data_IF_538600375268
#
_entry.id   IF_538600375268
#
_cell.length_a   1.000
_cell.length_b   1.000
_cell.length_c   1.000
_cell.angle_alpha   90.00
_cell.angle_beta   90.00
_cell.angle_gamma   90.00
#
_symmetry.space_group_name_H-M   'P 1'
#
loop_
_entity.id
_entity.type
_entity.pdbx_description
1 polymer ?
#
# COMPACT_ATOMS: atom_id res chain seq x y z
N UNK A 1 39.13 -14.94 -31.36
CA UNK A 1 40.24 -15.39 -30.53
C UNK A 1 40.06 -14.48 -29.79
N UNK A 2 40.25 -14.49 -28.09
CA UNK A 2 40.10 -13.31 -26.66
C UNK A 2 41.13 -12.25 -26.95
N UNK A 3 40.34 -11.00 -26.58
CA UNK A 3 41.04 -10.31 -25.49
C UNK A 3 40.15 -9.80 -24.59
N UNK A 4 40.11 -10.00 -23.17
CA UNK A 4 39.49 -9.57 -22.41
C UNK A 4 40.04 -8.84 -20.91
N UNK A 5 38.96 -8.22 -20.12
CA UNK A 5 39.93 -7.54 -19.32
C UNK A 5 41.06 -7.44 -18.73
N UNK A 6 40.60 -5.54 -18.17
CA UNK A 6 40.99 -5.09 -17.01
C UNK A 6 40.92 -3.83 -17.11
N UNK A 7 39.91 -3.60 -16.10
CA UNK A 7 39.25 -2.40 -15.12
C UNK A 7 38.36 -2.65 -14.00
N UNK A 8 38.51 -4.02 -13.12
CA UNK A 8 37.70 -4.27 -12.28
C UNK A 8 37.97 -4.50 -10.53
N UNK A 9 38.62 -4.14 -10.50
CA UNK A 9 39.86 -3.62 -9.12
C UNK A 9 39.36 -2.41 -8.19
N UNK A 10 38.74 -1.49 -8.47
CA UNK A 10 38.51 -0.39 -7.97
C UNK A 10 37.37 -0.17 -7.02
N UNK A 11 36.32 -1.32 -7.02
CA UNK A 11 35.11 -0.82 -6.65
C UNK A 11 35.09 -1.86 -5.40
N UNK A 12 35.81 -3.13 -5.43
CA UNK A 12 35.91 -3.51 -3.91
C UNK A 12 36.14 -2.75 -2.25
N UNK A 13 36.78 -1.68 -2.50
CA UNK A 13 37.13 -1.41 -1.51
C UNK A 13 36.37 -0.03 -1.18
N UNK A 14 35.14 0.40 -1.64
CA UNK A 14 34.79 1.03 -1.23
C UNK A 14 33.87 0.89 -0.48
N UNK A 15 32.97 -0.51 -1.31
CA UNK A 15 31.83 -0.96 -0.37
C UNK A 15 31.88 -2.06 0.87
N UNK A 16 33.28 -2.52 1.22
CA UNK A 16 33.88 -2.87 2.67
C UNK A 16 33.92 -1.91 3.60
N UNK A 17 34.33 -0.88 3.09
CA UNK A 17 34.21 1.04 4.10
C UNK A 17 32.90 1.31 3.95
N UNK A 18 31.82 0.96 3.49
CA UNK A 18 30.27 1.23 3.44
C UNK A 18 29.73 0.22 4.90
N UNK A 19 29.98 -0.92 4.49
CA UNK A 19 29.74 -2.37 5.36
C UNK A 19 29.78 -2.08 6.73
N UNK A 20 31.35 -2.17 6.72
CA UNK A 20 31.61 -1.60 8.07
C UNK A 20 31.04 -0.46 8.92
N UNK A 21 30.50 -0.47 8.81
CA UNK A 21 29.45 1.11 9.85
C UNK A 21 30.52 1.27 11.05
N UNK A 22 31.13 2.03 10.86
CA UNK A 22 32.24 2.18 12.24
C UNK A 22 31.66 4.33 12.46
N UNK A 23 30.17 4.08 13.32
CA UNK A 23 30.29 5.20 13.99
C UNK A 23 30.65 6.43 14.39
N UNK A 24 31.08 7.52 14.14
CA UNK A 24 31.33 9.05 14.78
C UNK A 24 30.27 9.83 14.76
N UNK A 25 29.79 9.86 15.74
CA UNK A 25 28.98 10.82 16.55
C UNK A 25 28.88 12.12 15.98
N UNK A 26 27.57 12.82 15.72
CA UNK A 26 27.52 14.21 15.15
C UNK A 26 27.63 15.19 16.57
N UNK A 27 28.49 16.25 16.67
CA UNK A 27 28.50 17.02 17.99
C UNK A 27 28.87 18.36 17.24
N UNK A 28 28.45 18.90 16.29
CA UNK A 28 28.45 20.59 16.01
C UNK A 28 27.88 21.76 17.16
N UNK A 29 28.89 22.08 17.81
CA UNK A 29 28.46 23.21 19.13
C UNK A 29 27.63 24.48 18.22
N UNK A 30 26.92 25.13 19.10
CA UNK A 30 26.36 25.84 18.51
C UNK A 30 25.57 26.60 19.43
N UNK A 31 26.04 27.73 21.19
CA UNK A 31 25.78 28.73 21.79
C UNK A 31 24.23 28.95 21.57
N UNK A 32 23.66 29.42 23.08
CA UNK A 32 22.37 29.54 23.07
C UNK A 32 22.11 29.95 24.55
N UNK A 33 21.94 31.60 24.63
CA UNK A 33 21.96 32.47 25.44
C UNK A 33 20.81 31.64 27.10
N UNK A 34 20.90 31.97 28.29
CA UNK A 34 20.28 32.13 29.79
C UNK A 34 18.82 33.26 29.15
N UNK A 35 17.96 32.53 30.14
CA UNK A 35 17.14 33.79 30.71
C UNK A 35 16.42 32.40 32.06
N UNK A 36 16.30 33.50 33.07
CA UNK A 36 15.73 33.34 34.41
C UNK A 36 14.06 33.39 34.42
N UNK A 37 13.77 32.99 34.85
CA UNK A 37 12.14 32.92 35.78
C UNK A 37 10.67 32.07 35.56
N UNK A 38 10.19 31.61 36.09
CA UNK A 38 9.65 31.94 37.30
C UNK A 38 8.72 30.73 38.41
N UNK A 39 8.71 30.98 39.76
CA UNK A 39 8.09 30.44 40.38
C UNK A 39 6.21 29.86 40.34
N UNK A 40 5.61 29.43 40.96
CA UNK A 40 4.67 29.23 41.16
C UNK A 40 3.85 27.69 41.21
N UNK A 41 3.26 26.55 42.13
CA UNK A 41 2.79 26.06 42.64
C UNK A 41 1.51 26.41 42.17
N UNK A 42 0.46 25.04 41.88
CA UNK A 42 0.24 24.11 43.14
C UNK A 42 -1.03 23.42 42.64
N UNK A 43 -1.06 22.03 43.57
CA UNK A 43 -2.72 21.59 43.76
C UNK A 43 -2.93 20.65 41.87
N UNK A 44 -3.54 19.33 42.39
CA UNK A 44 -3.76 18.34 43.58
C UNK A 44 -4.29 17.17 42.07
N UNK A 45 -3.74 15.98 42.41
CA UNK A 45 -4.69 15.15 43.51
C UNK A 45 -5.56 13.54 43.23
N UNK A 46 -5.34 12.34 43.49
CA UNK A 46 -5.96 11.18 43.04
C UNK A 46 -5.61 10.73 41.67
N UNK A 47 -5.87 9.35 41.93
CA UNK A 47 -6.14 8.35 42.79
C UNK A 47 -5.65 6.81 42.29
N UNK A 48 -5.74 6.00 42.31
CA UNK A 48 -4.84 4.54 42.23
C UNK A 48 -5.87 3.63 42.07
N UNK A 49 -5.64 2.85 41.15
CA UNK A 49 -6.04 1.56 40.85
C UNK A 49 -7.29 0.61 40.48
N UNK A 50 -7.53 -0.65 40.62
CA UNK A 50 -8.24 -2.06 40.78
C UNK A 50 -8.98 -2.34 39.49
N UNK A 51 -9.59 -3.01 38.95
CA UNK A 51 -8.87 -4.80 39.54
C UNK A 51 -9.79 -5.36 38.63
N UNK A 52 -9.18 -6.50 38.19
CA UNK A 52 -10.41 -8.02 37.26
C UNK A 52 -11.61 -8.14 37.89
N UNK A 53 -12.77 -8.84 36.77
CA UNK A 53 -13.58 -9.47 37.32
C UNK A 53 -13.91 -10.26 35.98
N UNK A 54 -13.75 -11.70 36.31
CA UNK A 54 -14.62 -13.08 35.09
C UNK A 54 -15.95 -13.23 35.89
N UNK A 55 -16.63 -14.02 35.45
CA UNK A 55 -17.43 -15.16 35.22
C UNK A 55 -18.79 -14.68 34.23
N UNK A 56 -18.51 -15.69 33.49
CA UNK A 56 -19.97 -17.09 33.97
C UNK A 56 -20.97 -16.70 33.09
N UNK A 57 -21.69 -18.05 32.04
CA UNK A 57 -20.93 -19.56 32.24
C UNK A 57 -22.40 -19.86 30.71
N UNK A 58 -22.03 -21.24 30.61
CA UNK A 58 -22.33 -22.04 29.71
C UNK A 58 -24.02 -21.89 28.86
N UNK A 59 -24.13 -22.28 28.22
CA UNK A 59 -25.19 -23.22 27.62
C UNK A 59 -25.61 -23.49 26.47
N UNK A 60 -25.31 -24.81 25.76
CA UNK A 60 -25.49 -25.59 24.68
C UNK A 60 -26.88 -25.57 23.54
N UNK A 61 -27.20 -26.18 22.61
CA UNK A 61 -27.87 -27.14 21.84
C UNK A 61 -29.24 -26.13 21.37
N UNK A 62 -30.02 -26.12 19.64
CA UNK A 62 -29.64 -26.86 19.10
C UNK A 62 -30.96 -26.36 17.53
N UNK A 63 -30.44 -26.92 16.38
CA UNK A 63 -31.37 -27.29 15.04
C UNK A 63 -32.39 -26.05 14.41
N UNK A 64 -32.46 -26.06 13.02
CA UNK A 64 -33.32 -25.94 12.16
C UNK A 64 -33.42 -24.50 11.00
N UNK A 65 -32.53 -24.27 9.95
CA UNK A 65 -33.02 -24.82 8.44
C UNK A 65 -33.58 -23.62 8.15
N UNK A 66 -33.87 -23.52 6.97
CA UNK A 66 -34.67 -22.76 6.04
C UNK A 66 -34.82 -21.27 5.94
N UNK A 67 -34.34 -21.19 4.46
CA UNK A 67 -35.29 -20.43 3.53
C UNK A 67 -35.55 -19.09 3.63
N UNK A 68 -35.22 -18.24 2.50
CA UNK A 68 -34.68 -16.74 2.03
C UNK A 68 -36.24 -16.04 1.39
N UNK A 69 -36.67 -15.12 2.33
CA UNK A 69 -37.11 -13.79 0.77
C UNK A 69 -37.26 -12.31 2.10
N UNK A 70 -37.09 -11.29 1.28
CA UNK A 70 -37.62 -9.81 1.56
C UNK A 70 -37.33 -9.30 2.78
N UNK A 71 -36.54 -8.33 2.57
CA UNK A 71 -37.05 -6.58 2.82
C UNK A 71 -37.05 -5.78 3.69
N UNK A 72 -36.02 -5.07 4.21
CA UNK A 72 -36.49 -3.68 4.19
C UNK A 72 -34.89 -3.18 4.97
N UNK A 73 -34.50 -2.15 4.39
CA UNK A 73 -34.07 -0.51 4.68
C UNK A 73 -32.96 -0.34 5.77
N UNK A 74 -31.69 0.32 5.00
CA UNK A 74 -31.13 1.12 5.78
C UNK A 74 -30.78 1.63 6.82
N UNK A 75 -29.50 1.63 7.06
CA UNK A 75 -28.41 2.30 7.58
C UNK A 75 -27.18 2.54 7.25
N UNK A 76 -26.83 3.43 6.60
CA UNK A 76 -25.57 3.75 5.86
C UNK A 76 -24.02 3.92 6.82
N UNK A 77 -23.42 3.03 5.78
CA UNK A 77 -21.61 2.74 5.45
C UNK A 77 -21.53 3.74 4.34
N UNK A 78 -20.35 4.72 4.64
CA UNK A 78 -19.54 4.89 3.54
C UNK A 78 -18.68 4.17 2.80
N UNK A 79 -19.47 3.47 1.92
CA UNK A 79 -18.73 1.76 1.06
C UNK A 79 -17.59 2.57 0.14
N UNK A 80 -16.64 2.50 0.01
CA UNK A 80 -16.00 2.56 -0.91
C UNK A 80 -15.69 1.37 -1.78
N UNK A 81 -16.63 1.47 -2.63
CA UNK A 81 -17.34 0.25 -3.75
C UNK A 81 -16.07 0.31 -4.81
N UNK A 82 -15.02 -0.90 -4.39
CA UNK A 82 -14.42 -1.35 -5.09
C UNK A 82 -14.87 -2.25 -5.95
N UNK A 83 -15.22 -2.02 -6.85
CA UNK A 83 -15.68 -2.38 -8.38
C UNK A 83 -14.57 -3.46 -8.55
N UNK A 84 -15.07 -4.68 -8.38
CA UNK A 84 -14.20 -5.62 -8.67
C UNK A 84 -14.15 -6.16 -10.28
N UNK A 85 -13.03 -6.06 -10.99
CA UNK A 85 -12.97 -6.16 -12.51
C UNK A 85 -13.10 -7.67 -12.58
N UNK A 86 -14.91 -7.66 -13.90
CA UNK A 86 -15.05 -8.86 -14.39
C UNK A 86 -13.74 -9.96 -15.05
N UNK A 87 -13.49 -10.77 -14.58
CA UNK A 87 -12.65 -11.80 -15.28
C UNK A 87 -13.10 -12.19 -16.74
N UNK A 88 -12.64 -11.82 -17.60
CA UNK A 88 -12.77 -12.39 -19.36
C UNK A 88 -11.70 -13.45 -19.55
N UNK A 89 -12.27 -14.70 -19.31
CA UNK A 89 -11.68 -15.80 -19.95
C UNK A 89 -10.34 -15.95 -19.71
N UNK A 90 -9.92 -17.38 -18.74
CA UNK A 90 -9.03 -18.44 -18.83
C UNK A 90 -7.60 -18.23 -19.01
N UNK A 91 -6.76 -17.17 -19.25
CA UNK A 91 -5.08 -17.36 -19.08
C UNK A 91 -5.10 -15.60 -18.28
N UNK A 92 -5.47 -14.83 -18.27
CA UNK A 92 -5.96 -13.58 -18.11
C UNK A 92 -5.22 -13.71 -16.39
N UNK A 93 -4.09 -12.91 -16.37
CA UNK A 93 -3.63 -12.33 -14.54
C UNK A 93 -4.85 -11.69 -13.70
N UNK A 94 -5.09 -12.03 -12.54
CA UNK A 94 -5.11 -11.44 -11.63
C UNK A 94 -4.94 -10.13 -11.21
N UNK A 95 -5.71 -9.13 -11.13
CA UNK A 95 -5.00 -8.02 -10.65
C UNK A 95 -6.07 -6.99 -10.26
N UNK A 96 -5.48 -6.99 -8.93
CA UNK A 96 -6.29 -5.88 -7.43
C UNK A 96 -6.00 -4.69 -7.40
N UNK A 97 -6.80 -3.48 -7.53
CA UNK A 97 -6.33 -2.44 -6.82
C UNK A 97 -5.85 -2.41 -4.83
N UNK A 98 -4.70 -2.66 -4.48
CA UNK A 98 -4.33 -2.51 -2.94
C UNK A 98 -4.63 -0.82 -2.69
N UNK A 99 -4.30 0.15 -3.26
CA UNK A 99 -4.09 1.65 -3.41
C UNK A 99 -4.21 2.46 -3.98
N UNK A 100 -5.22 3.18 -4.56
CA UNK A 100 -5.21 3.96 -5.72
C UNK A 100 -4.64 5.25 -5.37
N UNK A 101 -4.29 6.10 -5.94
CA UNK A 101 -3.69 7.40 -6.30
C UNK A 101 -4.59 8.15 -5.07
N UNK A 102 -3.91 9.30 -4.55
CA UNK A 102 -5.07 10.09 -3.16
C UNK A 102 -4.62 11.26 -3.83
N UNK A 103 -5.60 12.09 -3.57
CA UNK A 103 -5.20 13.97 -3.58
C UNK A 103 -4.76 14.27 -1.95
N UNK A 104 -4.29 15.21 -2.09
CA UNK A 104 -3.80 16.05 -0.98
C UNK A 104 -5.09 16.07 -0.24
N UNK A 105 -5.33 16.07 0.89
CA UNK A 105 -5.98 15.69 2.77
C UNK A 105 -5.07 15.97 3.38
N UNK A 106 -5.80 17.70 3.78
CA UNK A 106 -5.31 18.38 5.07
C UNK A 106 -3.57 18.24 4.87
N UNK A 107 -3.00 17.99 6.08
CA UNK A 107 -1.50 17.91 6.16
C UNK A 107 -0.58 16.32 6.02
N UNK A 108 -1.79 15.61 5.18
CA UNK A 108 -1.16 14.25 4.22
C UNK A 108 -0.69 15.01 2.67
N UNK A 109 0.20 14.63 2.33
CA UNK A 109 0.97 14.61 1.23
C UNK A 109 -0.11 14.00 -0.02
N UNK A 110 -0.19 14.49 -1.19
CA UNK A 110 -1.19 13.71 -2.29
C UNK A 110 -0.18 12.26 -2.66
N UNK A 111 -0.47 11.29 -3.13
CA UNK A 111 -0.04 10.02 -3.52
C UNK A 111 -0.54 9.72 -4.95
N UNK A 112 0.89 9.45 -5.91
CA UNK A 112 0.36 9.84 -7.07
C UNK A 112 1.08 8.68 -7.89
N UNK A 113 0.74 7.31 -7.11
CA UNK A 113 1.10 6.38 -7.86
C UNK A 113 -0.27 5.08 -7.17
N UNK A 114 -0.49 4.10 -7.45
CA UNK A 114 -1.23 2.97 -7.52
C UNK A 114 0.03 2.03 -6.96
N UNK A 115 -0.93 0.98 -6.24
CA UNK A 115 -0.43 -0.02 -5.89
C UNK A 115 -1.77 -1.23 -5.94
N UNK A 116 -0.95 -2.08 -7.04
CA UNK A 116 -1.95 -3.13 -7.62
C UNK A 116 -0.96 -4.53 -7.03
N UNK A 117 -1.77 -5.69 -6.75
CA UNK A 117 -1.46 -6.97 -6.72
C UNK A 117 -2.04 -8.03 -8.00
N UNK A 118 -0.84 -8.01 -8.35
CA UNK A 118 -0.57 -9.30 -9.70
C UNK A 118 -1.04 -10.40 -8.88
N UNK A 119 -1.51 -11.56 -9.73
CA UNK A 119 -1.56 -12.89 -9.33
C UNK A 119 -1.42 -13.58 -10.76
N UNK A 120 -0.39 -14.30 -11.29
CA UNK A 120 -0.62 -15.26 -12.52
C UNK A 120 -1.48 -16.10 -12.18
N UNK A 121 -1.79 -16.79 -13.39
CA UNK A 121 -2.31 -17.86 -13.72
C UNK A 121 -1.48 -19.50 -12.79
N UNK A 122 -2.06 -20.08 -12.03
CA UNK A 122 -1.03 -21.02 -11.72
C UNK A 122 -0.99 -22.17 -12.28
N UNK A 123 -1.63 -22.43 -13.58
CA UNK A 123 -1.58 -22.90 -14.66
C UNK A 123 -0.35 -22.51 -15.63
N UNK A 124 -0.13 -21.64 -15.64
CA UNK A 124 0.77 -20.65 -16.54
C UNK A 124 2.27 -21.20 -16.02
N UNK A 125 3.13 -21.78 -17.10
CA UNK A 125 4.55 -22.55 -16.87
C UNK A 125 5.28 -21.44 -17.16
N UNK A 126 6.01 -21.42 -16.41
CA UNK A 126 7.38 -20.27 -16.53
C UNK A 126 7.18 -18.96 -16.15
N UNK A 127 8.00 -17.99 -16.78
CA UNK A 127 7.89 -16.84 -16.10
C UNK A 127 7.38 -16.15 -16.93
N UNK A 128 6.62 -15.11 -17.23
CA UNK A 128 5.88 -14.33 -18.06
C UNK A 128 6.13 -12.82 -17.80
N UNK A 129 6.24 -11.64 -18.85
CA UNK A 129 5.87 -10.13 -18.88
C UNK A 129 4.23 -10.19 -18.79
N UNK A 130 4.10 -9.41 -17.39
CA UNK A 130 2.60 -8.54 -17.39
C UNK A 130 2.88 -7.24 -17.81
N UNK A 131 1.90 -6.21 -18.65
CA UNK A 131 1.74 -5.13 -18.57
C UNK A 131 0.16 -5.14 -17.43
N UNK A 132 0.48 -3.87 -16.76
CA UNK A 132 -0.38 -3.38 -15.87
C UNK A 132 -0.63 -1.77 -15.64
N UNK A 133 -2.29 -1.91 -16.40
CA UNK A 133 -2.26 -0.19 -17.15
C UNK A 133 -3.33 -0.25 -15.70
N UNK A 134 -2.91 1.34 -15.28
CA UNK A 134 -4.03 1.54 -14.07
C UNK A 134 -4.65 2.87 -14.69
N UNK A 135 -6.22 3.05 -14.92
CA UNK A 135 -7.13 4.07 -15.76
C UNK A 135 -7.22 4.66 -13.96
N UNK A 136 -7.20 5.98 -14.00
CA UNK A 136 -7.57 6.84 -13.01
C UNK A 136 -8.86 6.95 -13.18
N UNK A 137 -10.01 7.66 -12.47
CA UNK A 137 -10.66 7.93 -12.59
C UNK A 137 -11.31 9.01 -11.86
N UNK A 138 -12.36 9.93 -12.33
CA UNK A 138 -13.31 11.34 -11.08
C UNK A 138 -14.59 10.38 -10.51
N UNK A 139 -15.09 11.07 -9.92
CA UNK A 139 -16.23 10.68 -8.89
C UNK A 139 -17.39 10.08 -10.17
N UNK A 140 -17.55 10.65 -11.36
CA UNK A 140 -18.36 10.07 -12.49
C UNK A 140 -18.01 9.05 -12.84
N UNK A 141 -17.08 8.40 -12.96
CA UNK A 141 -16.41 7.28 -13.68
C UNK A 141 -15.91 8.03 -14.69
N UNK A 142 -15.39 9.18 -15.41
CA UNK A 142 -14.24 9.79 -16.20
C UNK A 142 -13.27 9.41 -16.03
N UNK A 143 -12.26 9.21 -17.47
CA UNK A 143 -10.58 9.10 -16.57
C UNK A 143 -10.35 10.02 -16.85
N UNK A 144 -9.12 10.39 -15.50
CA UNK A 144 -8.38 11.45 -15.29
C UNK A 144 -7.21 11.59 -15.63
N UNK A 145 -6.81 10.46 -15.85
CA UNK A 145 -5.26 10.08 -15.92
C UNK A 145 -5.39 8.51 -16.28
N UNK A 146 -4.10 8.15 -16.99
CA UNK A 146 -3.87 6.63 -17.07
C UNK A 146 -1.94 6.28 -16.49
N UNK A 147 -1.80 5.36 -16.21
CA UNK A 147 -0.31 5.10 -15.75
C UNK A 147 -0.27 3.38 -16.27
N UNK A 148 1.20 2.90 -16.37
CA UNK A 148 1.19 1.85 -16.60
C UNK A 148 2.66 1.17 -16.22
N UNK A 149 2.87 -0.31 -16.03
CA UNK A 149 3.97 -0.58 -15.35
C UNK A 149 4.27 -1.92 -15.97
N UNK A 150 5.51 -2.44 -16.44
CA UNK A 150 5.80 -4.43 -16.64
C UNK A 150 6.16 -4.93 -15.59
N UNK A 151 5.92 -5.70 -15.38
CA UNK A 151 6.23 -7.30 -14.07
C UNK A 151 6.51 -8.38 -15.06
N UNK A 152 7.67 -9.21 -14.12
CA UNK A 152 7.62 -10.35 -14.54
C UNK A 152 7.33 -11.59 -13.64
N UNK A 153 6.32 -12.04 -13.84
CA UNK A 153 5.78 -13.28 -12.79
C UNK A 153 6.03 -14.47 -13.06
N UNK A 154 6.25 -15.70 -12.11
CA UNK A 154 6.11 -16.67 -12.70
C UNK A 154 4.60 -17.39 -12.26
N UNK A 155 4.37 -18.74 -13.17
CA UNK A 155 3.01 -18.99 -12.67
C UNK A 155 2.92 -19.37 -11.36
N UNK A 156 1.22 -18.51 -11.19
CA UNK A 156 1.13 -18.68 -9.45
C UNK A 156 1.42 -17.89 -8.57
N UNK A 157 2.51 -17.28 -8.89
CA UNK A 157 3.12 -15.96 -8.03
C UNK A 157 2.35 -14.83 -7.81
N UNK A 158 2.49 -14.02 -6.88
CA UNK A 158 2.00 -12.72 -6.62
C UNK A 158 2.63 -11.76 -6.50
N UNK A 159 2.73 -10.76 -7.39
CA UNK A 159 3.54 -9.92 -7.25
C UNK A 159 2.84 -8.58 -6.95
N UNK A 160 3.43 -7.39 -6.13
CA UNK A 160 2.64 -6.09 -6.05
C UNK A 160 3.50 -5.22 -6.57
N UNK A 161 2.83 -4.14 -7.97
CA UNK A 161 3.44 -3.22 -8.59
C UNK A 161 2.91 -2.04 -8.14
N UNK A 162 3.74 -0.87 -8.37
CA UNK A 162 3.43 0.39 -7.84
C UNK A 162 3.59 1.01 -9.56
N UNK A 163 2.32 1.49 -9.93
CA UNK A 163 1.63 2.31 -11.33
C UNK A 163 1.62 3.86 -10.99
N UNK A 164 2.58 4.36 -11.67
CA UNK A 164 2.45 5.93 -11.41
C UNK A 164 1.72 6.49 -12.59
N UNK A 165 0.81 7.71 -11.77
CA UNK A 165 -0.01 8.48 -13.20
C UNK A 165 1.20 8.99 -14.20
N UNK A 166 0.62 8.93 -15.43
CA UNK A 166 1.49 9.69 -16.45
C UNK A 166 1.28 11.49 -16.29
N UNK A 167 0.50 12.24 -15.46
CA UNK A 167 0.36 13.13 -15.09
C UNK A 167 -0.20 13.43 -13.49
N UNK A 168 1.30 13.35 -12.90
CA UNK A 168 0.97 13.61 -11.18
C UNK A 168 0.17 15.07 -10.68
N UNK A 169 0.15 16.18 -11.68
CA UNK A 169 -0.53 17.23 -11.38
C UNK A 169 -2.21 16.80 -11.58
N UNK A 170 -2.50 16.16 -11.87
CA UNK A 170 -3.92 15.82 -11.78
C UNK A 170 -4.49 14.74 -10.75
N UNK A 171 -3.79 14.48 -9.68
CA UNK A 171 -4.27 13.71 -8.89
C UNK A 171 -5.29 13.98 -7.73
N UNK A 172 -5.22 15.53 -8.04
CA UNK A 172 -6.84 16.27 -7.02
C UNK A 172 -7.94 15.47 -8.03
N UNK A 173 -7.95 15.39 -8.97
CA UNK A 173 -9.63 15.09 -9.46
C UNK A 173 -9.81 13.28 -9.46
N UNK A 174 -8.68 12.97 -8.50
CA UNK A 174 -9.00 11.18 -8.58
C UNK A 174 -9.83 10.81 -7.53
N UNK A 175 -10.37 9.79 -7.82
CA UNK A 175 -11.54 9.20 -6.90
C UNK A 175 -11.44 7.92 -6.97
N UNK A 176 -11.34 6.77 -8.15
CA UNK A 176 -11.80 5.73 -8.19
C UNK A 176 -10.25 5.48 -9.13
N UNK A 177 -9.81 4.35 -8.86
CA UNK A 177 -8.71 3.83 -9.86
C UNK A 177 -9.53 2.44 -10.64
N UNK A 178 -9.04 1.60 -11.49
CA UNK A 178 -9.85 0.37 -12.66
C UNK A 178 -8.32 0.16 -12.75
N UNK A 179 -8.04 -1.33 -12.92
CA UNK A 179 -7.05 -1.69 -13.22
C UNK A 179 -7.57 -3.17 -14.10
N UNK A 180 -6.33 -3.44 -15.19
CA UNK A 180 -6.55 -4.27 -16.28
C UNK A 180 -4.85 -4.64 -16.34
N UNK A 181 -4.89 -5.83 -16.46
CA UNK A 181 -3.40 -6.49 -16.45
C UNK A 181 -3.31 -7.58 -17.57
N UNK A 182 -2.04 -7.61 -18.73
CA UNK A 182 -2.31 -8.56 -19.59
C UNK A 182 -1.03 -9.14 -20.00
N UNK A 183 -1.14 -10.32 -20.49
CA UNK A 183 0.76 -10.72 -21.02
C UNK A 183 1.05 -10.29 -22.18
N UNK A 184 2.39 -9.68 -22.13
CA UNK A 184 3.08 -8.99 -23.12
C UNK A 184 4.10 -10.25 -23.61
N UNK A 185 3.90 -10.16 -24.98
CA UNK A 185 4.35 -10.79 -25.85
C UNK A 185 5.79 -10.30 -26.65
#
# INVERSE_FOLDING_TARGET
MMRQHIKLSAVLVVVVLALTGFSTSSSGGRSGKSKSGGSSSSSSGGGCSNSKKSNGSYDSSDYDDDDYDSSSSSSGGTDYATETPSATASDAPQAYVLRCAQPRKGKRKAVTTSTVRLTADAGASGSHTYEVDVTFLDARGNTVDTGDATVDVEGGETKTVSVRMDNPRKVSKVKKCRVEAELSY
#
